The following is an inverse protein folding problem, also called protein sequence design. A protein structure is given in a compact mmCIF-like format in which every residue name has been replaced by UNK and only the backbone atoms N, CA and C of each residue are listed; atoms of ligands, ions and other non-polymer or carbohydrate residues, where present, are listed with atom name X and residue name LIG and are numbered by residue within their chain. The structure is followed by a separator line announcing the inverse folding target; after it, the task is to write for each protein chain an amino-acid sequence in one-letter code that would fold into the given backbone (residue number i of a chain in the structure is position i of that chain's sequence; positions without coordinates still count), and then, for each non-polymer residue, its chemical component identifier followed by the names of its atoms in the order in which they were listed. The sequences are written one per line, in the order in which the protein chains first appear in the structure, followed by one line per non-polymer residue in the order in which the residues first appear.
data_IF_863259560582
#
_entry.id   IF_863259560582
#
_cell.length_a   1.000
_cell.length_b   1.000
_cell.length_c   1.000
_cell.angle_alpha   90.00
_cell.angle_beta   90.00
_cell.angle_gamma   90.00
#
_symmetry.space_group_name_H-M   'P 1'
#
loop_
_entity.id
_entity.type
_entity.pdbx_description
1 polymer ?
#
# COMPACT_ATOMS: atom_id res chain seq x y z
N UNK A 1 -18.93 -4.16 -2.28
CA UNK A 1 -18.05 -3.44 -1.79
C UNK A 1 -16.92 -3.80 -3.39
N UNK A 2 -16.63 -2.68 -3.97
CA UNK A 2 -15.51 -2.85 -5.14
C UNK A 2 -14.06 -2.66 -4.40
N UNK A 3 -12.93 -3.03 -5.18
CA UNK A 3 -11.29 -2.56 -4.82
C UNK A 3 -11.31 -1.22 -5.57
N UNK A 4 -11.05 -0.25 -4.73
CA UNK A 4 -9.79 0.86 -5.38
C UNK A 4 -9.14 0.09 -7.13
N UNK A 5 -9.39 1.21 -7.84
CA UNK A 5 -8.69 0.64 -9.08
C UNK A 5 -7.15 0.97 -9.12
N UNK A 6 -6.55 -0.18 -9.86
CA UNK A 6 -5.06 0.42 -9.70
C UNK A 6 -4.69 1.41 -10.87
N UNK A 7 -3.60 2.36 -9.84
CA UNK A 7 -3.29 4.02 -11.26
C UNK A 7 -2.56 2.87 -12.33
N UNK A 8 -3.23 3.42 -13.49
CA UNK A 8 -1.98 3.21 -14.54
C UNK A 8 -1.58 4.09 -14.93
N UNK A 9 -0.33 3.93 -16.12
CA UNK A 9 0.56 4.67 -16.44
C UNK A 9 -0.01 6.24 -17.22
N UNK A 10 -1.21 6.44 -18.03
CA UNK A 10 -1.84 7.19 -18.35
C UNK A 10 -2.34 7.99 -17.46
N UNK A 11 -3.01 7.50 -16.53
CA UNK A 11 -3.43 8.23 -15.06
C UNK A 11 -2.54 9.13 -14.21
N UNK A 12 -1.50 7.93 -14.03
CA UNK A 12 -0.16 8.70 -13.79
C UNK A 12 0.39 10.09 -13.76
N UNK A 13 0.74 9.15 -15.66
CA UNK A 13 1.14 10.93 -16.39
C UNK A 13 0.27 11.94 -16.58
N UNK A 14 -1.30 11.69 -16.19
CA UNK A 14 -1.85 13.00 -16.49
C UNK A 14 -2.07 13.68 -14.54
N UNK A 15 -1.50 13.03 -13.81
CA UNK A 15 -1.72 14.01 -12.66
C UNK A 15 -0.46 15.40 -12.95
N UNK A 16 -1.15 16.44 -12.13
CA UNK A 16 -0.23 17.15 -12.31
C UNK A 16 1.03 17.59 -11.13
N UNK A 17 2.33 17.93 -11.17
CA UNK A 17 3.06 18.09 -9.87
C UNK A 17 2.11 18.48 -8.98
N UNK A 18 2.42 18.37 -7.58
CA UNK A 18 1.78 18.49 -6.18
C UNK A 18 0.59 17.64 -5.84
N UNK A 19 0.16 16.84 -6.80
CA UNK A 19 -0.24 15.53 -6.70
C UNK A 19 -0.27 15.09 -5.42
N UNK A 20 -1.06 14.13 -4.73
CA UNK A 20 -0.60 13.26 -3.29
C UNK A 20 -1.12 11.99 -3.75
N UNK A 21 -0.35 11.08 -3.32
CA UNK A 21 -0.79 9.45 -3.47
C UNK A 21 -0.71 8.70 -2.31
N UNK A 22 -1.24 7.81 -1.97
CA UNK A 22 -0.79 6.57 -1.12
C UNK A 22 0.26 5.62 -1.18
N UNK A 23 1.16 5.81 -1.11
CA UNK A 23 2.60 4.39 -1.63
C UNK A 23 2.31 3.68 -0.18
N UNK A 24 1.88 3.09 0.04
CA UNK A 24 1.83 1.68 1.01
C UNK A 24 1.48 2.37 2.25
N UNK A 25 2.15 2.86 3.44
CA UNK A 25 1.49 3.33 4.78
C UNK A 25 1.93 4.99 4.74
N UNK A 26 2.56 5.18 3.38
CA UNK A 26 2.60 6.96 3.62
C UNK A 26 1.84 7.58 2.10
N UNK A 27 1.65 9.13 2.41
CA UNK A 27 1.27 9.71 1.75
C UNK A 27 2.40 10.39 0.90
N UNK A 28 2.68 10.65 -0.36
CA UNK A 28 3.64 11.31 -1.19
C UNK A 28 3.36 12.21 -1.52
N UNK A 29 4.10 13.39 -2.32
CA UNK A 29 3.45 14.41 -3.45
C UNK A 29 4.39 14.68 -4.65
N UNK A 30 3.55 13.86 -5.72
CA UNK A 30 4.49 14.17 -6.87
C UNK A 30 5.33 15.17 -7.21
N UNK A 31 6.18 15.46 -7.36
CA UNK A 31 7.40 16.66 -7.78
C UNK A 31 7.55 16.59 -9.34
N UNK A 32 7.96 15.61 -9.93
CA UNK A 32 9.05 15.36 -11.42
C UNK A 32 8.67 14.01 -11.80
N UNK A 33 8.81 13.59 -12.80
CA UNK A 33 9.49 12.42 -13.59
C UNK A 33 10.62 12.49 -14.48
N UNK A 34 11.44 11.35 -14.68
CA UNK A 34 12.78 11.58 -15.10
C UNK A 34 12.93 10.11 -16.10
N UNK A 35 13.89 10.04 -16.47
CA UNK A 35 14.42 8.32 -16.36
C UNK A 35 15.87 8.13 -16.37
N UNK A 36 16.55 7.05 -15.74
CA UNK A 36 17.05 6.54 -15.16
C UNK A 36 17.99 5.00 -15.71
N UNK A 37 18.94 5.41 -16.65
CA UNK A 37 19.41 4.09 -17.34
C UNK A 37 20.61 3.39 -16.32
N UNK A 38 20.39 2.23 -16.01
CA UNK A 38 21.07 1.03 -15.05
C UNK A 38 22.85 0.82 -15.86
N UNK A 39 23.06 0.20 -15.26
CA UNK A 39 24.62 -0.29 -15.43
C UNK A 39 24.43 -1.36 -16.36
N UNK A 40 23.03 -2.00 -16.43
CA UNK A 40 22.58 -3.12 -17.46
C UNK A 40 22.28 -2.84 -18.40
N UNK A 41 22.35 -1.39 -19.05
CA UNK A 41 21.46 -0.14 -19.99
C UNK A 41 20.19 -0.12 -19.92
N UNK A 42 19.53 -1.01 -19.32
CA UNK A 42 18.02 -0.62 -18.92
C UNK A 42 17.49 0.90 -18.46
N UNK A 43 16.89 1.64 -19.56
CA UNK A 43 16.30 2.72 -18.98
C UNK A 43 14.78 2.62 -18.17
N UNK A 44 14.94 3.24 -16.96
CA UNK A 44 13.66 2.92 -15.85
C UNK A 44 12.80 4.42 -15.96
N UNK A 45 11.78 4.49 -16.33
CA UNK A 45 11.32 5.85 -15.99
C UNK A 45 11.00 5.71 -14.15
N UNK A 46 11.62 7.22 -13.93
CA UNK A 46 11.59 7.31 -12.81
C UNK A 46 10.57 8.53 -12.13
N UNK A 47 10.01 8.40 -11.10
CA UNK A 47 8.58 9.46 -10.36
C UNK A 47 9.39 10.05 -9.41
N UNK A 48 9.56 11.15 -9.08
CA UNK A 48 10.41 11.90 -8.45
C UNK A 48 9.09 12.14 -7.29
N UNK A 49 9.37 12.30 -6.29
CA UNK A 49 8.34 12.65 -4.84
C UNK A 49 9.11 13.19 -3.70
N UNK A 50 8.03 14.11 -3.09
CA UNK A 50 8.31 14.75 -1.68
C UNK A 50 7.53 13.85 -0.28
N UNK A 51 8.33 12.90 0.31
CA UNK A 51 7.18 12.70 1.46
C UNK A 51 6.76 13.21 2.37
N UNK A 52 6.24 12.58 3.41
CA UNK A 52 5.50 13.51 4.50
C UNK A 52 6.11 14.31 5.34
N UNK A 53 7.34 13.75 5.02
CA UNK A 53 8.51 14.59 6.01
C UNK A 53 8.86 15.38 5.53
N UNK A 54 8.68 15.79 3.91
CA UNK A 54 9.71 16.47 3.29
C UNK A 54 10.56 16.30 2.61
N UNK A 55 11.02 14.58 2.73
CA UNK A 55 11.95 14.33 2.20
C UNK A 55 11.90 13.94 1.03
N UNK A 56 13.18 14.40 -0.47
CA UNK A 56 12.76 13.93 -1.70
C UNK A 56 13.46 12.41 -1.88
N UNK A 57 13.06 11.65 -2.61
CA UNK A 57 12.86 10.42 -3.17
C UNK A 57 12.47 10.21 -4.65
N UNK A 58 12.38 8.94 -5.27
CA UNK A 58 12.78 8.61 -6.47
C UNK A 58 12.33 7.24 -6.48
N UNK A 59 11.19 6.47 -6.92
CA UNK A 59 10.97 5.37 -7.46
C UNK A 59 10.48 4.99 -8.56
N UNK A 60 11.18 3.60 -9.32
CA UNK A 60 10.46 3.77 -10.37
C UNK A 60 8.76 3.51 -10.81
N UNK A 61 8.65 3.82 -11.39
CA UNK A 61 7.35 4.11 -12.63
C UNK A 61 6.62 2.70 -11.86
N UNK A 62 6.94 1.76 -12.44
CA UNK A 62 6.49 -0.07 -11.93
C UNK A 62 5.86 0.04 -10.40
N UNK A 63 6.49 0.85 -9.23
CA UNK A 63 6.33 0.10 -8.02
C UNK A 63 5.40 0.98 -7.89
N UNK A 64 5.15 2.66 -8.43
CA UNK A 64 4.05 3.52 -8.20
C UNK A 64 2.85 2.62 -8.70
N UNK A 65 2.93 2.61 -9.60
CA UNK A 65 1.55 1.67 -10.19
C UNK A 65 1.39 1.00 -10.06
N UNK A 66 1.86 -0.49 -9.53
CA UNK A 66 1.86 -1.65 -8.63
C UNK A 66 1.50 -1.04 -7.12
N UNK A 67 1.73 0.11 -6.25
CA UNK A 67 1.78 0.00 -4.84
C UNK A 67 0.56 1.02 -4.77
N UNK A 68 0.88 2.26 -5.37
CA UNK A 68 0.26 3.27 -5.18
C UNK A 68 -1.35 3.80 -5.84
N UNK A 69 -1.53 5.29 -4.95
CA UNK A 69 -3.45 5.02 -5.28
C UNK A 69 -3.45 6.58 -4.87
N UNK A 70 -4.80 6.99 -5.58
CA UNK A 70 -5.02 8.36 -5.44
C UNK A 70 -6.13 8.68 -4.59
N UNK A 71 -6.68 7.76 -3.81
CA UNK A 71 -7.49 7.47 -2.74
C UNK A 71 -6.61 7.47 -1.10
N UNK A 72 -6.44 8.54 -0.75
CA UNK A 72 -5.93 8.85 0.81
C UNK A 72 -5.92 8.05 1.58
N UNK A 73 -7.15 7.97 1.94
CA UNK A 73 -7.73 7.23 3.24
C UNK A 73 -7.95 5.58 2.40
N UNK A 74 -7.71 5.05 1.72
CA UNK A 74 -7.25 3.58 0.97
C UNK A 74 -6.39 2.78 2.38
N UNK A 75 -7.15 1.48 2.18
CA UNK A 75 -5.72 0.43 3.23
C UNK A 75 -5.82 -0.78 2.39
N UNK A 76 -4.64 -1.22 2.72
CA UNK A 76 -4.29 -2.15 1.40
C UNK A 76 -4.28 -3.69 2.47
N UNK A 77 -4.98 -4.44 2.19
CA UNK A 77 -5.68 -5.89 3.14
C UNK A 77 -3.84 -6.71 2.90
N UNK A 78 -3.74 -7.07 4.12
CA UNK A 78 -2.64 -8.09 4.31
C UNK A 78 -2.64 -9.23 3.72
N UNK A 79 -3.45 -9.63 2.98
CA UNK A 79 -4.00 -11.43 2.22
C UNK A 79 -4.03 -11.21 1.06
N UNK A 80 -4.86 -10.23 0.52
CA UNK A 80 -5.04 -10.08 -1.06
C UNK A 80 -4.41 -8.94 -1.83
N UNK A 81 -3.88 -8.32 -0.94
CA UNK A 81 -3.50 -6.94 -1.54
C UNK A 81 -3.79 -5.52 -2.33
N UNK A 82 -5.26 -5.86 -2.21
CA UNK A 82 -6.05 -4.53 -2.50
C UNK A 82 -6.40 -3.86 -1.76
N UNK A 83 -6.68 -2.53 -2.51
CA UNK A 83 -6.73 -1.15 -2.00
C UNK A 83 -8.27 -1.13 -1.80
N UNK A 84 -8.65 -0.33 -0.02
CA UNK A 84 -10.29 -0.40 -0.26
C UNK A 84 -10.47 0.42 0.57
N UNK A 85 -11.83 0.98 0.86
CA UNK A 85 -11.55 2.21 1.78
C UNK A 85 -12.06 1.43 3.28
N UNK A 86 -11.45 2.19 4.11
CA UNK A 86 -11.29 1.95 5.96
C UNK A 86 -12.30 0.73 6.26
N UNK A 87 -13.58 1.61 5.83
CA UNK A 87 -15.01 0.66 6.75
C UNK A 87 -15.35 -0.25 5.95
N UNK A 88 -14.64 -1.18 4.67
CA UNK A 88 -14.28 -2.12 3.98
C UNK A 88 -13.98 -3.42 4.35
N UNK A 89 -13.11 -2.65 5.35
CA UNK A 89 -11.75 -3.82 6.05
C UNK A 89 -11.70 -3.96 7.31
N UNK A 90 -11.90 -4.95 8.17
CA UNK A 90 -11.32 -5.33 9.79
C UNK A 90 -9.89 -5.65 9.60
N UNK A 91 -9.94 -4.57 10.88
CA UNK A 91 -8.66 -5.04 11.63
C UNK A 91 -8.34 -6.01 12.62
N UNK A 92 -7.42 -6.69 12.49
CA UNK A 92 -7.12 -7.65 13.29
C UNK A 92 -5.81 -7.60 14.08
N UNK A 93 -5.50 -7.61 15.02
CA UNK A 93 -4.03 -8.17 15.15
C UNK A 93 -3.17 -8.96 14.73
N UNK A 94 -2.13 -8.76 14.38
CA UNK A 94 -0.86 -10.15 14.22
C UNK A 94 0.40 -9.90 14.77
N UNK A 95 0.42 -11.40 15.38
CA UNK A 95 1.15 -11.43 16.29
C UNK A 95 2.23 -12.33 15.85
N UNK A 96 3.57 -11.91 15.66
CA UNK A 96 4.44 -13.42 15.27
C UNK A 96 5.96 -13.14 17.22
N UNK A 97 6.47 -14.23 16.60
CA UNK A 97 7.80 -14.49 17.82
C UNK A 97 8.02 -12.95 18.53
N UNK A 98 8.28 -12.41 17.18
CA UNK A 98 9.28 -10.92 17.98
C UNK A 98 8.03 -9.83 17.67
N UNK A 99 7.54 -9.41 16.91
CA UNK A 99 6.73 -7.91 17.10
C UNK A 99 5.02 -8.68 16.72
N UNK A 100 4.47 -7.35 17.28
CA UNK A 100 3.12 -7.19 16.87
C UNK A 100 2.67 -5.99 16.42
N UNK A 101 1.29 -6.52 15.38
CA UNK A 101 1.14 -5.16 14.50
C UNK A 101 -0.18 -5.51 14.01
N UNK A 102 -1.20 -4.28 14.00
CA UNK A 102 -2.39 -4.14 13.49
C UNK A 102 -1.95 -4.46 11.66
N UNK A 103 -3.28 -5.10 11.00
CA UNK A 103 -3.44 -5.10 9.59
C UNK A 103 -4.85 -5.65 9.62
N UNK A 104 -5.45 -4.50 8.40
CA UNK A 104 -6.53 -4.81 7.90
C UNK A 104 -6.96 -5.83 6.72
N UNK A 105 -7.99 -6.22 7.01
CA UNK A 105 -8.64 -7.26 5.85
C UNK A 105 -9.73 -7.00 5.83
N UNK A 106 -9.68 -7.64 3.97
CA UNK A 106 -10.77 -7.62 3.42
C UNK A 106 -12.12 -8.18 4.57
N UNK A 107 -13.67 -7.57 4.95
CA UNK A 107 -14.27 -8.65 5.41
C UNK A 107 -15.03 -9.57 4.82
N UNK A 108 -15.29 -8.97 3.65
CA UNK A 108 -16.16 -9.95 2.44
C UNK A 108 -15.82 -10.77 1.80
N UNK A 109 -14.50 -11.73 1.71
CA UNK A 109 -13.68 -12.76 1.59
C UNK A 109 -13.16 -13.65 2.68
N UNK A 110 -13.52 -13.16 3.53
CA UNK A 110 -12.66 -13.97 5.18
C UNK A 110 -11.34 -13.70 5.05
N UNK A 111 -10.70 -12.79 4.29
CA UNK A 111 -9.10 -12.96 4.35
C UNK A 111 -8.18 -12.79 5.50
N UNK A 112 -9.04 -12.28 6.57
CA UNK A 112 -8.00 -12.59 7.70
C UNK A 112 -8.22 -13.93 8.02
N UNK A 113 -9.34 -14.61 8.13
CA UNK A 113 -9.24 -16.03 8.63
C UNK A 113 -7.71 -16.74 7.52
N UNK A 114 -8.27 -16.64 6.05
CA UNK A 114 -7.16 -17.12 5.26
C UNK A 114 -5.91 -16.68 5.12
N UNK A 115 -5.45 -15.88 5.46
CA UNK A 115 -4.36 -15.14 6.35
C UNK A 115 -3.59 -16.06 7.48
N UNK A 116 -4.57 -16.32 8.39
CA UNK A 116 -4.03 -16.64 9.68
C UNK A 116 -3.90 -18.44 9.12
N UNK A 117 -4.90 -18.85 8.52
CA UNK A 117 -4.81 -20.46 7.74
C UNK A 117 -3.15 -20.62 7.21
N UNK A 118 -2.78 -20.04 6.62
CA UNK A 118 -1.46 -20.05 6.01
C UNK A 118 -0.20 -19.20 6.80
N UNK A 119 -0.71 -18.80 7.11
CA UNK A 119 0.58 -18.36 8.22
C UNK A 119 0.45 -19.00 9.94
N UNK A 120 0.36 -20.36 10.08
CA UNK A 120 0.37 -20.76 11.26
C UNK A 120 1.07 -20.38 12.45
N UNK A 121 2.53 -19.37 12.43
CA UNK A 121 3.32 -19.42 12.86
C UNK A 121 2.73 -17.51 13.54
N UNK A 122 1.87 -17.09 13.12
CA UNK A 122 1.29 -15.96 13.15
C UNK A 122 -0.09 -15.87 14.35
N UNK A 123 -0.14 -15.65 15.46
CA UNK A 123 -1.05 -15.87 16.01
C UNK A 123 -2.20 -15.07 15.81
N UNK A 124 -3.45 -15.19 15.94
CA UNK A 124 -4.46 -13.88 16.36
C UNK A 124 -4.81 -13.67 17.76
N UNK A 125 -4.04 -12.66 17.86
CA UNK A 125 -4.30 -12.31 19.21
C UNK A 125 -5.89 -12.10 20.24
N UNK A 126 -6.64 -12.91 20.24
CA UNK A 126 -8.03 -12.48 20.95
C UNK A 126 -8.24 -11.51 21.63
N UNK A 127 -8.45 -10.17 21.41
CA UNK A 127 -9.25 -9.33 22.24
C UNK A 127 -9.30 -9.66 23.86
N UNK A 128 -8.66 -10.27 25.11
CA UNK A 128 -8.84 -10.07 26.25
C UNK A 128 -9.83 -8.99 26.74
N UNK A 129 -11.14 -9.73 26.36
CA UNK A 129 -12.44 -8.66 27.33
C UNK A 129 -11.96 -9.15 28.50
N UNK A 130 -11.32 -8.09 29.33
CA UNK A 130 -11.19 -8.16 31.00
C UNK A 130 -11.55 -7.24 31.25
N UNK A 131 -12.94 -7.69 31.51
CA UNK A 131 -14.34 -6.87 32.55
C UNK A 131 -13.75 -6.64 33.95
#
# INVERSE_FOLDING_TARGET
MQPYERLTADRLASLPAGSRLKLGGQIIKLTGRGSFTNSAGRTLNMIDYVDSRGVPGSFEESIILDSATEHLNSVMCAYCGARRHVNDCIVRTVSTKMTTSQSHFCEDKGCAERFFRMNPGRSKMARRNKW
#
